data_IF_232734509152
#
_entry.id   IF_232734509152
#
_cell.length_a   1.000
_cell.length_b   1.000
_cell.length_c   1.000
_cell.angle_alpha   90.00
_cell.angle_beta   90.00
_cell.angle_gamma   90.00
#
_symmetry.space_group_name_H-M   'P 1'
#
loop_
_entity.id
_entity.type
_entity.pdbx_description
1 polymer ?
#
# COMPACT_ATOMS: atom_id res chain seq x y z
N UNK A 1 -11.67 -1.06 -0.41
CA UNK A 1 -12.95 0.00 -1.11
C UNK A 1 -13.22 0.98 -0.40
N UNK A 2 -13.46 2.10 -0.60
CA UNK A 2 -13.76 3.68 0.24
C UNK A 2 -14.57 4.12 -0.25
N UNK A 3 -15.14 5.04 0.59
CA UNK A 3 -16.30 6.01 0.59
C UNK A 3 -15.30 7.45 0.69
N UNK A 4 -16.19 7.81 -0.62
CA UNK A 4 -15.44 9.63 -0.70
C UNK A 4 -16.64 10.60 -0.54
N UNK A 5 -16.71 11.97 0.14
CA UNK A 5 -17.25 13.22 0.47
C UNK A 5 -16.73 14.34 -0.31
N UNK A 6 -17.13 14.20 -1.29
CA UNK A 6 -16.52 15.55 -2.09
C UNK A 6 -17.15 17.23 -1.72
N UNK A 7 -16.43 17.89 -1.66
CA UNK A 7 -16.95 19.22 -0.96
C UNK A 7 -16.48 20.42 -2.41
N UNK A 8 -17.74 21.30 -2.43
CA UNK A 8 -17.55 22.40 -3.17
C UNK A 8 -17.07 21.56 -5.13
N UNK A 9 -17.30 20.32 -5.14
CA UNK A 9 -16.60 19.59 -6.16
C UNK A 9 -14.90 20.01 -6.66
N UNK A 10 -14.43 21.01 -5.60
CA UNK A 10 -12.80 21.08 -5.15
C UNK A 10 -12.22 20.03 -4.48
N UNK A 11 -12.60 20.10 -3.17
CA UNK A 11 -11.99 19.47 -2.09
C UNK A 11 -12.79 17.84 -1.88
N UNK A 12 -11.83 16.81 -1.87
CA UNK A 12 -12.49 15.25 -1.63
C UNK A 12 -11.79 14.91 -0.40
N UNK A 13 -12.76 14.56 0.24
CA UNK A 13 -12.13 13.90 1.52
C UNK A 13 -12.69 12.43 1.56
N UNK A 14 -11.71 10.86 1.92
CA UNK A 14 -11.90 9.86 1.89
C UNK A 14 -11.57 8.45 3.14
N UNK A 15 -11.83 7.89 2.96
CA UNK A 15 -12.01 6.89 4.18
C UNK A 15 -12.19 5.25 3.67
N UNK A 16 -11.54 4.50 3.63
CA UNK A 16 -11.66 3.26 3.23
C UNK A 16 -10.96 1.74 3.87
N UNK A 17 -10.88 1.12 3.57
CA UNK A 17 -10.03 -0.41 3.62
C UNK A 17 -9.49 -1.12 2.59
N UNK A 18 -8.04 -1.45 2.92
CA UNK A 18 -7.34 -2.56 1.52
C UNK A 18 -6.87 -3.62 2.46
N UNK A 19 -7.40 -4.86 1.42
CA UNK A 19 -6.78 -5.87 1.91
C UNK A 19 -5.75 -6.30 0.61
N UNK A 20 -4.24 -6.60 1.05
CA UNK A 20 -3.69 -6.84 -0.15
C UNK A 20 -2.32 -8.43 0.35
N UNK A 21 -1.81 -9.19 -0.49
CA UNK A 21 -0.46 -9.73 0.34
C UNK A 21 0.69 -9.25 -0.22
N UNK A 22 1.28 -8.63 -0.01
CA UNK A 22 2.53 -8.29 0.08
C UNK A 22 3.71 -8.94 -0.80
N UNK A 23 4.58 -8.75 -1.64
CA UNK A 23 5.73 -9.64 -2.18
C UNK A 23 7.09 -9.40 -1.16
N UNK A 24 7.61 -9.91 -0.60
CA UNK A 24 9.12 -9.44 0.02
C UNK A 24 9.85 -10.28 -0.76
N UNK A 25 10.61 -9.96 -2.01
CA UNK A 25 12.02 -10.58 -2.19
C UNK A 25 12.96 -10.22 -1.79
N UNK A 26 13.80 -11.03 -1.75
CA UNK A 26 15.22 -10.82 -0.95
C UNK A 26 16.37 -10.73 -1.99
N UNK A 27 17.02 -9.14 -2.16
CA UNK A 27 17.91 -9.25 -3.06
C UNK A 27 19.07 -10.07 -3.08
N UNK A 28 19.77 -10.97 -4.19
CA UNK A 28 20.52 -12.25 -3.83
C UNK A 28 21.71 -11.46 -3.85
N UNK A 29 21.99 -12.15 -2.79
CA UNK A 29 23.66 -11.98 -2.49
C UNK A 29 24.35 -12.62 -2.81
N UNK A 30 25.28 -11.86 -3.96
CA UNK A 30 26.08 -12.47 -5.02
C UNK A 30 27.40 -12.89 -4.24
N UNK A 31 27.64 -13.70 -3.38
CA UNK A 31 28.50 -15.10 -3.08
C UNK A 31 28.80 -16.05 -4.03
N UNK A 32 29.57 -15.75 -5.49
CA UNK A 32 30.26 -16.97 -5.93
C UNK A 32 29.21 -17.31 -7.00
N UNK A 33 29.98 -17.52 -8.17
CA UNK A 33 29.82 -18.13 -9.60
C UNK A 33 29.08 -19.78 -9.73
N UNK A 34 28.05 -19.78 -9.16
CA UNK A 34 26.75 -21.06 -8.91
C UNK A 34 25.50 -20.54 -9.91
N UNK A 35 25.48 -21.11 -11.12
CA UNK A 35 24.13 -20.89 -11.51
C UNK A 35 22.83 -22.03 -10.94
N UNK A 36 22.74 -21.84 -9.19
CA UNK A 36 21.67 -22.61 -9.21
C UNK A 36 21.31 -22.28 -7.87
N UNK A 37 21.03 -20.61 -8.70
CA UNK A 37 19.81 -19.55 -7.85
C UNK A 37 18.14 -20.25 -8.34
N UNK A 38 17.94 -21.08 -7.58
CA UNK A 38 17.02 -21.93 -7.53
C UNK A 38 16.31 -20.13 -6.67
N UNK A 39 15.33 -19.02 -7.05
CA UNK A 39 14.52 -18.39 -6.54
C UNK A 39 13.53 -19.39 -5.72
N UNK A 40 13.83 -19.99 -4.65
CA UNK A 40 12.87 -20.33 -3.45
C UNK A 40 11.53 -19.31 -3.49
N UNK A 41 11.02 -19.17 -4.23
CA UNK A 41 9.86 -18.78 -4.20
C UNK A 41 8.91 -19.03 -3.06
N UNK A 42 9.40 -20.34 -2.42
CA UNK A 42 8.44 -20.73 -1.20
C UNK A 42 8.68 -19.79 -0.28
N UNK A 43 9.86 -19.43 -0.07
CA UNK A 43 10.18 -18.36 1.31
C UNK A 43 9.25 -17.00 1.28
N UNK A 44 9.55 -16.52 -0.02
CA UNK A 44 9.25 -15.36 -0.82
C UNK A 44 7.32 -15.47 -0.72
N UNK A 45 6.39 -15.85 -0.09
CA UNK A 45 5.34 -16.16 -0.20
C UNK A 45 5.19 -15.56 1.14
N UNK A 46 3.94 -14.48 0.88
CA UNK A 46 3.70 -13.57 1.93
C UNK A 46 2.70 -13.26 2.91
N UNK A 47 2.81 -12.61 4.20
CA UNK A 47 1.79 -12.09 5.23
C UNK A 47 0.44 -11.53 4.86
N UNK A 48 -0.24 -11.73 4.73
CA UNK A 48 -1.76 -11.56 5.00
C UNK A 48 -1.52 -10.18 5.31
N UNK A 49 -2.25 -8.61 4.87
CA UNK A 49 -2.09 -7.49 4.49
C UNK A 49 -3.09 -7.04 5.07
N UNK A 50 -3.28 -6.25 5.92
CA UNK A 50 -4.80 -4.97 6.37
C UNK A 50 -4.54 -3.86 6.39
N UNK A 51 -4.86 -3.07 5.75
CA UNK A 51 -4.80 -1.59 6.62
C UNK A 51 -6.35 -0.94 6.16
N UNK A 52 -6.48 0.32 7.02
CA UNK A 52 -7.56 1.19 6.99
C UNK A 52 -6.86 2.65 6.57
N UNK A 53 -7.25 3.13 5.30
CA UNK A 53 -6.89 4.37 5.68
C UNK A 53 -7.55 5.99 5.24
N UNK A 54 -7.50 7.10 5.55
CA UNK A 54 -8.00 8.13 4.86
C UNK A 54 -6.98 8.96 4.32
N UNK A 55 -7.74 10.10 3.58
CA UNK A 55 -7.06 10.55 2.56
C UNK A 55 -8.08 12.50 2.42
N UNK A 56 -7.62 12.68 1.59
CA UNK A 56 -8.00 14.42 1.24
C UNK A 56 -7.24 14.57 -0.11
N UNK A 57 -8.19 15.29 -1.12
CA UNK A 57 -7.74 15.44 -2.36
C UNK A 57 -8.74 17.15 -2.49
N UNK A 58 -7.40 17.26 -3.86
CA UNK A 58 -7.89 18.24 -4.64
C UNK A 58 -8.05 18.06 -6.18
N UNK A 59 -9.30 18.41 -6.09
CA UNK A 59 -9.87 18.40 -8.31
C UNK A 59 -9.25 19.18 -8.78
N UNK A 60 -7.90 19.21 -9.28
CA UNK A 60 -7.55 20.12 -10.08
C UNK A 60 -8.31 20.84 -11.52
N UNK A 61 -8.88 19.29 -12.00
CA UNK A 61 -9.51 20.00 -13.15
C UNK A 61 -11.05 18.63 -13.51
N UNK A 62 -11.88 18.34 -14.07
CA UNK A 62 -12.64 17.40 -13.92
C UNK A 62 -12.21 15.90 -14.03
N UNK A 63 -11.28 15.83 -14.29
CA UNK A 63 -10.30 14.46 -14.84
C UNK A 63 -9.05 13.95 -13.97
N UNK A 64 -8.94 15.43 -13.50
CA UNK A 64 -7.24 15.13 -12.34
C UNK A 64 -7.43 15.53 -10.94
N UNK A 65 -6.86 14.50 -10.23
CA UNK A 65 -7.06 14.80 -9.19
C UNK A 65 -5.74 14.75 -8.58
N UNK A 66 -5.23 15.24 -7.08
CA UNK A 66 -3.99 14.73 -6.14
C UNK A 66 -4.52 14.72 -5.03
N UNK A 67 -4.25 13.98 -5.12
CA UNK A 67 -4.70 13.09 -3.35
C UNK A 67 -3.44 12.79 -2.53
N UNK A 68 -3.74 12.73 -1.24
CA UNK A 68 -2.97 12.79 0.01
C UNK A 68 -3.77 11.80 0.91
N UNK A 69 -2.46 10.48 0.69
CA UNK A 69 -3.50 9.56 1.96
C UNK A 69 -2.60 8.92 2.46
N UNK A 70 -3.47 8.72 4.05
CA UNK A 70 -2.64 7.75 4.89
C UNK A 70 -2.85 6.45 5.35
N UNK A 71 -2.13 6.04 4.95
CA UNK A 71 -2.48 3.97 5.60
C UNK A 71 -1.78 3.86 6.71
N UNK A 72 -2.94 3.36 7.58
CA UNK A 72 -2.64 2.48 9.03
C UNK A 72 -2.68 1.27 8.50
N UNK A 73 -1.26 0.37 9.10
CA UNK A 73 -1.63 -1.45 8.95
C UNK A 73 -1.99 -1.73 10.33
N UNK A 74 -2.95 -2.74 10.42
CA UNK A 74 -3.84 -3.23 11.14
C UNK A 74 -2.97 -5.20 11.45
N UNK A 75 -2.47 -5.35 10.40
CA UNK A 75 -1.63 -6.89 10.48
C UNK A 75 -0.14 -6.33 11.25
N UNK A 76 0.23 -7.39 12.07
CA UNK A 76 1.62 -7.65 12.05
C UNK A 76 2.25 -8.61 11.00
N UNK A 77 3.43 -7.26 10.58
CA UNK A 77 4.23 -8.12 9.60
C UNK A 77 5.00 -8.34 9.84
N UNK A 78 5.55 -8.52 11.14
CA UNK A 78 6.88 -9.28 11.91
C UNK A 78 6.82 -10.84 11.58
N UNK A 79 7.68 -11.25 10.72
CA UNK A 79 8.10 -12.82 10.86
C UNK A 79 8.82 -13.48 11.90
N UNK A 80 9.17 -12.52 13.14
CA UNK A 80 9.38 -13.74 14.07
C UNK A 80 8.44 -13.56 15.36
N UNK A 81 8.24 -14.79 15.69
CA UNK A 81 7.33 -15.27 16.46
C UNK A 81 7.08 -14.39 18.19
N UNK A 82 8.21 -14.16 18.54
CA UNK A 82 8.39 -13.41 19.51
C UNK A 82 9.02 -12.21 20.19
N UNK A 83 8.84 -11.65 18.60
CA UNK A 83 9.29 -10.47 18.05
C UNK A 83 8.58 -9.36 18.12
N UNK A 84 8.87 -8.00 18.09
CA UNK A 84 8.30 -6.26 18.43
C UNK A 84 7.01 -6.57 17.19
N UNK A 85 5.63 -6.31 17.79
CA UNK A 85 4.36 -6.11 17.13
C UNK A 85 5.12 -4.94 15.63
N UNK A 86 5.40 -5.27 14.42
CA UNK A 86 5.45 -4.20 13.41
C UNK A 86 3.84 -3.97 12.40
N UNK A 87 3.52 -2.68 12.68
CA UNK A 87 2.46 -2.84 11.98
C UNK A 87 2.98 -1.63 10.67
N UNK A 88 2.84 -1.68 9.34
CA UNK A 88 3.24 -1.18 8.49
C UNK A 88 2.18 0.16 8.27
N UNK A 89 3.05 1.63 8.45
CA UNK A 89 2.12 2.50 8.13
C UNK A 89 2.94 3.41 6.57
N UNK A 90 2.50 3.94 6.17
CA UNK A 90 2.79 4.57 5.05
C UNK A 90 1.76 5.88 4.37
N UNK A 91 2.65 6.68 3.81
CA UNK A 91 1.88 8.02 3.19
C UNK A 91 2.00 8.41 1.73
N UNK A 92 1.15 8.27 1.09
CA UNK A 92 1.19 8.88 -0.53
C UNK A 92 0.33 9.73 -0.72
N UNK A 93 1.43 10.51 -1.91
CA UNK A 93 1.21 11.62 -2.91
C UNK A 93 1.07 11.04 -4.45
N UNK A 94 -0.31 11.41 -4.60
CA UNK A 94 -0.65 10.83 -6.05
C UNK A 94 -1.27 11.30 -6.67
N UNK A 95 -0.97 11.15 -8.14
CA UNK A 95 -2.09 11.93 -8.94
C UNK A 95 -3.12 11.10 -9.89
N UNK A 96 -3.90 11.23 -9.99
CA UNK A 96 -5.20 10.29 -10.26
C UNK A 96 -6.10 10.76 -11.95
N UNK A 97 -6.05 10.01 -12.38
CA UNK A 97 -6.89 10.38 -13.42
C UNK A 97 -8.52 9.77 -12.71
N UNK A 98 -9.37 10.23 -12.98
CA UNK A 98 -10.89 10.21 -12.71
C UNK A 98 -12.21 10.48 -13.25
N UNK A 99 -12.79 9.51 -13.90
CA UNK A 99 -14.14 9.61 -14.68
C UNK A 99 -15.14 9.97 -13.62
N UNK A 100 -15.75 11.32 -14.04
CA UNK A 100 -17.05 11.81 -13.09
C UNK A 100 -18.14 11.55 -14.23
N UNK A 101 -18.91 11.31 -13.94
CA UNK A 101 -20.35 11.39 -14.73
C UNK A 101 -21.35 12.35 -14.40
#
# INVERSE_FOLDING_TARGET
MSVHYDYDNKYQAFIGGELGTNFFGEVPYSQGDSFDQLFDFRDAFTIFDASVFLGVGYILIETIDINLKYNIGVTNISKAVMGPELRKNWLTLSVAYTWRE
#
